data_IF_829146069905
#
_entry.id   IF_829146069905
#
_cell.length_a   1.000
_cell.length_b   1.000
_cell.length_c   1.000
_cell.angle_alpha   90.00
_cell.angle_beta   90.00
_cell.angle_gamma   90.00
#
_symmetry.space_group_name_H-M   'P 1'
#
loop_
_entity.id
_entity.type
_entity.pdbx_description
1 polymer ?
#
# COMPACT_ATOMS: atom_id res chain seq x y z
N UNK A 1 11.72 0.28 -11.98
CA UNK A 1 10.51 0.22 -12.14
C UNK A 1 9.70 -0.37 -10.91
N UNK A 2 10.36 -2.08 -11.08
CA UNK A 2 9.20 -3.07 -9.79
C UNK A 2 9.69 -2.69 -8.22
N UNK A 3 10.77 -2.20 -8.12
CA UNK A 3 11.09 -1.93 -7.02
C UNK A 3 10.30 -0.11 -5.81
N UNK A 4 9.95 0.62 -6.78
CA UNK A 4 9.35 1.78 -6.86
C UNK A 4 7.76 1.24 -6.80
N UNK A 5 7.24 0.00 -7.31
CA UNK A 5 5.69 -0.22 -7.30
C UNK A 5 5.56 -1.12 -5.99
N UNK A 6 6.51 -1.66 -6.36
CA UNK A 6 6.52 -2.50 -3.92
C UNK A 6 6.50 -1.37 -2.93
N UNK A 7 7.55 -0.50 -2.55
CA UNK A 7 7.30 0.45 -2.08
C UNK A 7 5.54 1.45 -1.83
N UNK A 8 5.45 1.87 -3.24
CA UNK A 8 4.11 2.46 -2.92
C UNK A 8 3.30 1.61 -2.80
N UNK A 9 2.98 0.33 -3.06
CA UNK A 9 1.88 -0.92 -2.37
C UNK A 9 2.43 -0.74 -0.61
N UNK A 10 3.66 -0.86 -0.81
CA UNK A 10 3.76 -0.94 1.13
C UNK A 10 3.67 0.45 1.75
N UNK A 11 3.53 1.41 1.29
CA UNK A 11 3.08 3.03 1.97
C UNK A 11 1.80 2.94 1.95
N UNK A 12 0.93 2.42 0.77
CA UNK A 12 -0.41 2.64 0.83
C UNK A 12 -1.10 1.11 1.18
N UNK A 13 -1.24 0.29 2.29
CA UNK A 13 -1.43 -0.62 2.10
C UNK A 13 -2.65 -0.95 2.65
N UNK A 14 -3.41 0.09 2.65
CA UNK A 14 -4.93 0.23 2.70
C UNK A 14 -5.65 0.49 1.18
N UNK A 15 -4.91 0.28 0.45
CA UNK A 15 -4.94 1.02 -1.15
C UNK A 15 -4.93 -0.74 -1.94
N UNK A 16 -5.62 -1.29 -2.34
CA UNK A 16 -5.41 -2.18 -3.30
C UNK A 16 -5.06 -2.44 -4.32
N UNK A 17 -5.42 -1.03 -5.12
CA UNK A 17 -4.62 -1.09 -6.83
C UNK A 17 -4.27 0.35 -6.62
N UNK A 18 -3.91 1.00 -7.94
CA UNK A 18 -2.92 2.21 -7.59
C UNK A 18 -2.61 1.94 -9.39
N UNK A 19 -2.99 3.24 -9.87
CA UNK A 19 -2.61 4.02 -10.87
C UNK A 19 -1.94 5.32 -11.29
N UNK A 20 -1.17 5.55 -11.82
CA UNK A 20 -0.91 6.95 -12.17
C UNK A 20 -1.22 7.46 -13.79
N UNK A 21 -1.18 8.74 -13.93
CA UNK A 21 -1.79 9.09 -15.29
C UNK A 21 -0.84 10.72 -15.28
N UNK A 22 -0.44 11.11 -16.40
CA UNK A 22 -0.03 12.21 -16.60
C UNK A 22 1.37 12.87 -15.65
N UNK A 23 2.10 11.65 -15.65
CA UNK A 23 2.86 11.74 -14.33
C UNK A 23 2.69 11.88 -13.06
N UNK A 24 1.82 11.67 -12.49
CA UNK A 24 1.18 11.82 -11.26
C UNK A 24 -0.13 12.92 -10.69
N UNK A 25 -0.14 13.76 -11.88
CA UNK A 25 -1.02 14.91 -12.05
C UNK A 25 -2.76 14.20 -11.64
N UNK A 26 -2.93 12.87 -11.97
CA UNK A 26 -4.12 11.96 -11.51
C UNK A 26 -3.66 10.39 -11.26
N UNK A 27 -4.27 10.42 -10.09
CA UNK A 27 -4.43 8.75 -9.58
C UNK A 27 -5.67 7.74 -10.03
N UNK A 28 -5.78 7.07 -10.19
CA UNK A 28 -6.68 5.65 -9.52
C UNK A 28 -6.23 5.42 -8.72
N UNK A 29 -7.37 4.92 -7.95
CA UNK A 29 -7.04 4.00 -6.80
C UNK A 29 -8.47 3.49 -6.49
N UNK A 30 -8.24 1.78 -6.27
CA UNK A 30 -8.93 0.90 -5.78
C UNK A 30 -8.86 0.42 -4.05
N UNK A 31 -10.01 0.78 -3.53
CA UNK A 31 -10.07 0.52 -2.08
C UNK A 31 -11.37 -0.66 -1.77
N UNK A 32 -11.35 -1.35 -0.86
CA UNK A 32 -12.24 -2.04 -0.43
C UNK A 32 -12.96 -0.98 0.97
N UNK A 33 -14.31 -1.45 0.53
CA UNK A 33 -14.98 -0.73 1.85
C UNK A 33 -14.85 -1.48 2.93
N UNK A 34 -14.68 -0.76 3.92
CA UNK A 34 -15.29 -1.54 5.43
C UNK A 34 -15.96 -0.73 6.03
N UNK A 35 -16.80 -1.33 7.47
CA UNK A 35 -17.74 -1.32 8.28
C UNK A 35 -17.53 0.42 8.63
N UNK A 36 -16.14 0.74 9.18
CA UNK A 36 -16.17 1.96 9.53
C UNK A 36 -15.68 3.20 8.44
N UNK A 37 -16.43 2.91 6.72
CA UNK A 37 -16.75 4.21 5.78
C UNK A 37 -17.59 4.91 5.82
N UNK A 38 -17.57 6.08 5.65
CA UNK A 38 -18.61 6.86 5.85
C UNK A 38 -19.42 7.18 4.88
N UNK A 39 -19.42 6.68 4.05
CA UNK A 39 -19.67 6.26 1.90
C UNK A 39 -20.41 5.00 2.42
N UNK A 40 -20.64 4.12 2.93
CA UNK A 40 -21.57 3.33 3.07
C UNK A 40 -23.27 3.74 3.50
N UNK A 41 -23.65 2.53 2.17
CA UNK A 41 -25.04 3.06 2.31
C UNK A 41 -25.74 4.32 2.15
N UNK A 42 -24.68 5.47 1.43
CA UNK A 42 -25.16 6.75 1.62
C UNK A 42 -25.28 7.07 -0.41
N UNK A 43 -26.71 7.74 -0.91
CA UNK A 43 -26.70 7.79 -2.52
C UNK A 43 -25.47 8.68 -2.91
N UNK A 44 -25.05 8.04 -3.96
CA UNK A 44 -23.84 9.06 -4.31
C UNK A 44 -23.84 10.23 -4.80
N UNK A 45 -25.27 10.61 -4.97
CA UNK A 45 -25.42 11.88 -5.46
C UNK A 45 -25.47 12.98 -3.68
N UNK A 46 -25.74 12.46 -2.58
CA UNK A 46 -25.84 13.08 -1.41
C UNK A 46 -23.93 12.95 -0.81
N UNK A 47 -23.11 12.60 -1.61
CA UNK A 47 -21.71 12.46 -1.27
C UNK A 47 -20.45 13.45 -2.07
N UNK A 48 -21.67 13.89 -3.09
CA UNK A 48 -21.05 15.33 -4.14
C UNK A 48 -21.65 16.09 -3.71
N UNK A 49 -21.19 17.02 -3.07
CA UNK A 49 -21.17 18.59 -4.00
C UNK A 49 -20.44 19.46 -4.81
N UNK A 50 -20.78 19.93 -5.81
CA UNK A 50 -19.76 20.96 -7.00
C UNK A 50 -18.18 20.62 -6.58
N UNK A 51 -17.64 20.21 -5.34
CA UNK A 51 -16.17 20.57 -4.78
C UNK A 51 -16.15 19.02 -4.20
N UNK A 52 -16.41 18.36 -4.73
CA UNK A 52 -15.59 17.19 -3.72
C UNK A 52 -14.44 16.79 -4.54
N UNK A 53 -13.07 16.51 -4.30
CA UNK A 53 -12.09 16.43 -4.80
C UNK A 53 -11.45 14.95 -5.05
N UNK A 54 -12.43 14.06 -5.87
CA UNK A 54 -12.47 13.00 -6.13
C UNK A 54 -13.91 12.64 -7.12
N UNK A 55 -13.03 11.80 -8.28
CA UNK A 55 -14.97 11.31 -8.81
C UNK A 55 -14.98 9.51 -8.45
N UNK A 56 -15.95 8.78 -8.05
CA UNK A 56 -15.63 7.45 -8.48
C UNK A 56 -16.88 7.13 -9.76
N UNK A 57 -15.41 6.24 -10.34
CA UNK A 57 -15.29 5.66 -11.72
C UNK A 57 -15.62 4.38 -11.64
N UNK A 58 -15.60 3.65 -10.86
CA UNK A 58 -16.63 1.87 -10.99
C UNK A 58 -16.98 1.86 -9.42
N UNK A 59 -17.86 0.95 -9.47
CA UNK A 59 -17.60 -0.34 -7.99
C UNK A 59 -17.70 -1.70 -8.73
N UNK A 60 -16.80 -2.22 -8.24
CA UNK A 60 -16.57 -3.66 -8.46
C UNK A 60 -17.26 -4.48 -7.05
N UNK A 61 -18.54 -4.86 -6.93
CA UNK A 61 -19.42 -5.87 -6.09
C UNK A 61 -19.40 -7.23 -6.57
N UNK A 62 -18.76 -7.94 -5.99
CA UNK A 62 -18.81 -9.77 -5.99
C UNK A 62 -17.93 -9.39 -7.10
N UNK A 63 -18.39 -10.38 -8.32
CA UNK A 63 -18.16 -10.24 -9.76
C UNK A 63 -18.66 -9.33 -10.88
N UNK A 64 -19.66 -8.75 -10.15
CA UNK A 64 -20.11 -7.35 -10.96
C UNK A 64 -18.76 -6.50 -11.22
N UNK A 65 -18.81 -5.59 -12.23
CA UNK A 65 -18.42 -4.12 -12.38
C UNK A 65 -19.46 -3.18 -12.57
N UNK A 66 -20.01 -2.01 -11.68
CA UNK A 66 -20.73 -0.91 -11.60
C UNK A 66 -19.85 -0.16 -12.68
N UNK A 67 -20.57 0.69 -13.65
CA UNK A 67 -20.39 1.99 -13.71
C UNK A 67 -21.24 3.05 -12.87
N UNK A 68 -21.12 3.75 -11.83
CA UNK A 68 -22.00 4.08 -10.88
C UNK A 68 -22.89 5.68 -11.58
N UNK A 69 -23.82 5.40 -10.79
CA UNK A 69 -25.14 6.72 -10.98
C UNK A 69 -25.37 8.02 -9.52
N UNK A 70 -26.01 8.51 -9.75
CA UNK A 70 -26.20 9.21 -8.39
C UNK A 70 -26.71 8.37 -7.84
N UNK A 71 -28.10 7.63 -8.08
CA UNK A 71 -28.75 6.93 -7.22
C UNK A 71 -28.26 5.54 -7.07
N UNK A 72 -27.07 5.38 -7.42
CA UNK A 72 -26.35 4.11 -6.81
C UNK A 72 -25.86 4.31 -5.15
N UNK A 73 -25.74 3.06 -4.76
CA UNK A 73 -25.24 3.24 -3.38
C UNK A 73 -23.95 2.34 -3.03
N UNK A 74 -22.98 2.73 -2.36
CA UNK A 74 -21.58 1.96 -1.86
C UNK A 74 -21.87 1.36 -0.80
N UNK A 75 -22.18 -0.52 -0.97
CA UNK A 75 -22.02 -1.26 -0.05
C UNK A 75 -20.80 -1.69 0.58
N UNK A 76 -21.23 -2.36 2.00
CA UNK A 76 -19.99 -3.14 2.67
C UNK A 76 -19.35 -4.17 1.64
N UNK A 77 -18.16 -4.42 1.57
CA UNK A 77 -17.04 -4.93 0.60
C UNK A 77 -16.73 -4.92 -0.45
N UNK A 78 -17.73 -3.67 -0.94
CA UNK A 78 -17.28 -3.28 -2.21
C UNK A 78 -16.23 -2.60 -2.65
N UNK A 79 -15.39 -2.65 -4.19
CA UNK A 79 -14.06 -2.13 -4.38
C UNK A 79 -14.44 -0.75 -4.81
N UNK A 80 -14.14 0.01 -4.44
CA UNK A 80 -14.67 1.34 -5.20
C UNK A 80 -13.20 1.87 -5.75
N UNK A 81 -13.57 2.75 -6.59
CA UNK A 81 -12.48 3.03 -7.76
C UNK A 81 -12.60 4.85 -7.71
N UNK A 82 -11.44 5.51 -7.88
CA UNK A 82 -11.84 6.72 -7.46
C UNK A 82 -10.58 7.50 -8.32
N UNK A 83 -10.89 8.45 -9.01
CA UNK A 83 -10.04 8.96 -9.38
C UNK A 83 -9.70 10.60 -8.79
N UNK A 84 -8.38 10.79 -8.57
CA UNK A 84 -8.36 11.74 -7.65
C UNK A 84 -6.87 12.85 -7.81
N UNK A 85 -6.57 13.62 -7.03
CA UNK A 85 -5.11 14.42 -7.09
C UNK A 85 -4.35 13.64 -6.15
N UNK A 86 -3.42 13.29 -5.91
CA UNK A 86 -2.39 12.76 -4.62
C UNK A 86 -2.66 14.08 -3.17
N UNK A 87 -2.70 14.84 -3.80
CA UNK A 87 -3.19 15.81 -2.25
C UNK A 87 -4.41 15.25 -1.53
N UNK A 88 -5.61 14.79 -2.32
CA UNK A 88 -6.09 14.67 -2.19
C UNK A 88 -6.44 13.13 -1.37
N UNK A 89 -5.93 12.15 -1.38
CA UNK A 89 -5.49 10.94 -0.80
C UNK A 89 -5.93 10.67 0.48
N UNK A 90 -5.34 11.63 1.65
CA UNK A 90 -5.97 11.70 2.79
C UNK A 90 -7.28 11.75 2.93
N UNK A 91 -7.99 12.55 2.36
CA UNK A 91 -9.82 12.68 2.40
C UNK A 91 -10.12 11.55 1.95
N UNK A 92 -9.74 10.87 1.20
CA UNK A 92 -10.62 9.66 0.65
C UNK A 92 -9.83 8.36 1.86
N UNK A 93 -8.85 8.06 2.44
CA UNK A 93 -8.60 7.46 3.38
C UNK A 93 -9.76 7.93 4.72
N UNK A 94 -9.85 8.69 5.00
CA UNK A 94 -10.83 9.22 5.82
C UNK A 94 -11.97 8.56 5.00
N UNK A 95 -12.94 9.29 4.58
CA UNK A 95 -14.05 8.79 3.75
C UNK A 95 -14.36 7.22 3.64
N UNK A 96 -13.23 6.55 3.40
CA UNK A 96 -13.30 4.98 3.20
C UNK A 96 -13.33 4.09 4.57
N UNK A 97 -12.61 4.77 5.49
CA UNK A 97 -12.72 4.09 7.19
C UNK A 97 -11.39 3.67 7.12
N UNK A 98 -10.50 4.31 6.46
CA UNK A 98 -8.99 3.63 6.58
C UNK A 98 -7.93 4.74 7.54
N UNK A 99 -8.65 5.50 7.94
CA UNK A 99 -7.84 6.82 8.50
C UNK A 99 -6.32 5.92 9.97
N UNK A 100 -7.52 4.61 10.44
CA UNK A 100 -6.76 4.37 12.31
C UNK A 100 -6.12 2.66 11.20
N UNK A 101 -5.60 2.68 9.89
CA UNK A 101 -5.16 1.79 9.23
C UNK A 101 -3.78 2.23 9.64
N UNK A 102 -2.87 1.44 10.34
CA UNK A 102 -1.35 1.50 10.46
C UNK A 102 -0.30 2.03 9.12
N UNK A 103 0.15 2.95 9.33
CA UNK A 103 1.35 3.09 8.04
C UNK A 103 2.44 2.03 8.40
N UNK A 104 2.81 1.06 7.21
CA UNK A 104 3.99 0.14 7.58
C UNK A 104 5.10 1.22 7.70
N UNK A 105 5.81 0.34 8.87
CA UNK A 105 6.71 0.72 9.75
C UNK A 105 8.11 -0.19 9.73
N UNK A 106 7.58 -1.59 9.42
CA UNK A 106 8.61 -2.76 10.09
C UNK A 106 8.60 -3.38 8.73
N UNK A 107 9.81 -3.86 7.78
CA UNK A 107 9.25 -4.43 6.47
C UNK A 107 10.76 -5.47 6.47
N UNK A 108 9.74 -6.62 6.16
CA UNK A 108 10.98 -7.74 6.47
C UNK A 108 11.19 -8.66 4.45
N UNK A 109 12.33 -8.24 4.20
CA UNK A 109 12.82 -8.78 2.78
C UNK A 109 13.17 -9.92 2.48
N UNK A 110 12.48 -10.87 1.87
CA UNK A 110 13.09 -12.42 1.97
C UNK A 110 14.26 -12.49 0.42
N UNK A 111 15.19 -12.51 0.47
CA UNK A 111 16.46 -12.31 -0.28
C UNK A 111 16.69 -10.94 -0.92
N UNK A 112 18.37 -10.94 -0.80
CA UNK A 112 19.19 -9.51 -0.94
C UNK A 112 19.31 -9.55 -3.02
N UNK A 113 18.13 -9.47 -3.62
CA UNK A 113 18.23 -9.26 -4.75
C UNK A 113 18.19 -7.61 -5.34
N UNK A 114 18.34 -7.56 -6.52
CA UNK A 114 18.42 -6.12 -6.69
C UNK A 114 17.55 -5.00 -6.51
N UNK A 115 16.05 -5.66 -6.45
CA UNK A 115 14.90 -4.61 -6.67
C UNK A 115 15.31 -5.11 -5.12
N UNK A 116 15.60 -6.13 -3.75
CA UNK A 116 15.21 -5.06 -2.88
C UNK A 116 16.28 -4.50 -2.28
N UNK A 117 17.57 -4.29 -2.94
CA UNK A 117 18.29 -3.07 -2.33
C UNK A 117 18.01 -2.07 -2.90
N UNK A 118 17.14 -1.95 -4.21
CA UNK A 118 16.73 -0.22 -4.60
C UNK A 118 15.24 -0.07 -4.06
N UNK A 119 14.86 -1.20 -3.25
CA UNK A 119 13.40 -1.13 -2.82
C UNK A 119 13.89 -0.45 -1.25
N UNK A 120 15.03 -0.91 -0.77
CA UNK A 120 15.28 -0.01 0.63
C UNK A 120 15.86 1.12 0.05
N UNK A 121 16.22 1.59 -0.50
CA UNK A 121 16.83 3.01 -1.39
C UNK A 121 15.82 3.85 -1.63
N UNK A 122 14.81 3.30 -2.10
CA UNK A 122 13.50 3.97 -2.46
C UNK A 122 12.71 4.49 -0.90
N UNK A 123 12.59 3.42 0.18
CA UNK A 123 11.14 3.44 1.33
C UNK A 123 12.10 4.80 2.03
N UNK A 124 10.79 5.26 2.32
CA UNK A 124 10.30 6.38 3.24
C UNK A 124 11.64 6.12 4.68
N UNK A 125 12.16 7.12 5.31
CA UNK A 125 13.26 6.97 6.18
C UNK A 125 12.33 6.50 7.97
N UNK A 126 11.12 6.36 7.38
CA UNK A 126 10.44 6.01 8.81
C UNK A 126 10.05 4.48 8.47
N UNK A 127 10.66 3.88 7.62
CA UNK A 127 10.53 2.26 7.27
C UNK A 127 11.53 1.89 8.07
N UNK A 128 11.69 0.68 8.82
CA UNK A 128 13.08 0.10 9.34
C UNK A 128 13.03 -1.60 8.75
N UNK A 129 14.07 -1.54 7.13
CA UNK A 129 13.97 -2.49 6.87
C UNK A 129 14.82 -3.46 6.86
N UNK A 130 14.54 -4.61 6.79
CA UNK A 130 15.15 -6.01 7.19
C UNK A 130 15.33 -6.63 5.69
N UNK A 131 16.95 -7.16 5.64
CA UNK A 131 16.63 -8.08 4.21
C UNK A 131 17.43 -9.47 4.66
N UNK A 132 16.96 -10.57 4.71
CA UNK A 132 17.07 -11.86 5.22
C UNK A 132 17.88 -12.58 4.21
N UNK A 133 19.13 -12.91 3.49
CA UNK A 133 19.41 -13.29 2.64
C UNK A 133 20.60 -14.71 3.14
N UNK A 134 20.62 -15.95 2.35
CA UNK A 134 20.94 -17.14 3.08
C UNK A 134 22.74 -17.23 2.61
N UNK A 135 23.19 -16.66 1.50
CA UNK A 135 24.11 -16.51 0.92
C UNK A 135 25.02 -15.83 1.79
N UNK A 136 26.11 -15.53 2.69
CA UNK A 136 26.63 -15.72 3.60
C UNK A 136 27.55 -14.01 2.54
N UNK A 137 28.40 -14.31 1.43
CA UNK A 137 29.19 -13.36 0.79
C UNK A 137 27.82 -12.80 0.20
N UNK A 138 26.86 -12.94 -0.23
CA UNK A 138 25.84 -11.81 -0.82
C UNK A 138 25.39 -10.93 0.25
N UNK A 139 25.73 -11.16 1.68
CA UNK A 139 25.01 -10.48 2.84
C UNK A 139 25.92 -9.56 2.90
N UNK A 140 27.36 -10.15 2.66
CA UNK A 140 28.74 -9.05 3.17
C UNK A 140 28.55 -7.85 1.63
N UNK A 141 28.68 -8.18 0.55
CA UNK A 141 28.15 -7.16 -0.48
C UNK A 141 26.92 -6.20 -0.23
N UNK A 142 25.66 -6.67 0.30
CA UNK A 142 24.53 -6.17 0.08
C UNK A 142 25.12 -5.53 1.48
N UNK A 143 25.35 -5.29 2.42
CA UNK A 143 25.86 -4.26 3.40
C UNK A 143 26.65 -2.92 3.04
N UNK A 144 27.50 -3.30 1.99
CA UNK A 144 28.17 -2.36 1.10
C UNK A 144 26.99 -0.89 -0.05
N UNK A 145 26.01 -1.87 -0.12
CA UNK A 145 25.20 -1.62 -1.57
C UNK A 145 23.92 -0.75 -0.71
N UNK A 146 23.41 -1.01 0.71
CA UNK A 146 22.75 -0.47 1.25
C UNK A 146 22.55 0.84 2.30
N UNK A 147 22.17 1.83 2.82
CA UNK A 147 21.81 2.27 3.45
C UNK A 147 22.03 2.07 5.45
N UNK A 148 23.08 2.65 6.27
CA UNK A 148 22.87 2.59 7.47
C UNK A 148 22.60 1.69 8.35
N UNK A 149 20.86 2.39 8.04
CA UNK A 149 19.63 2.17 9.13
C UNK A 149 18.85 0.28 8.30
N UNK A 150 19.15 0.01 7.32
CA UNK A 150 19.29 -1.26 6.47
C UNK A 150 20.07 -2.19 7.38
N UNK A 151 18.90 -2.92 7.71
CA UNK A 151 19.64 -4.46 8.67
C UNK A 151 19.97 -5.52 7.31
N UNK A 152 20.66 -6.18 7.44
CA UNK A 152 21.27 -7.83 6.78
C UNK A 152 21.25 -8.68 7.52
N UNK A 153 20.66 -9.63 6.96
CA UNK A 153 20.80 -10.75 8.31
C UNK A 153 21.42 -12.06 7.37
N UNK A 154 22.19 -12.60 7.73
CA UNK A 154 22.25 -13.65 6.86
C UNK A 154 21.84 -15.18 7.10
N UNK A 155 20.85 -15.91 6.86
CA UNK A 155 19.48 -16.41 7.27
C UNK A 155 19.09 -17.37 6.22
N UNK A 156 17.94 -18.21 5.88
CA UNK A 156 17.18 -18.91 5.33
C UNK A 156 15.72 -18.28 5.61
N UNK A 157 15.43 -17.38 4.77
CA UNK A 157 14.13 -16.60 5.33
C UNK A 157 12.88 -17.81 5.14
N UNK A 158 13.21 -18.33 5.13
CA UNK A 158 12.25 -20.13 5.34
C UNK A 158 12.46 -20.74 6.51
N UNK A 159 13.02 -20.11 7.28
CA UNK A 159 13.61 -20.80 8.73
C UNK A 159 12.07 -19.32 9.56
N UNK A 160 11.35 -20.63 10.43
CA UNK A 160 10.84 -19.50 11.12
C UNK A 160 10.81 -18.89 12.39
N UNK A 161 11.87 -20.17 13.38
CA UNK A 161 12.54 -19.57 14.39
C UNK A 161 13.78 -18.53 14.29
N UNK A 162 14.71 -18.40 13.30
CA UNK A 162 15.07 -17.12 12.75
C UNK A 162 14.42 -15.59 12.15
N UNK A 163 13.05 -16.05 11.95
CA UNK A 163 12.42 -15.04 11.49
C UNK A 163 11.45 -14.55 12.88
N UNK A 164 11.29 -15.44 13.68
CA UNK A 164 10.53 -14.67 15.02
C UNK A 164 11.16 -14.13 15.42
N UNK A 165 12.81 -14.96 15.93
CA UNK A 165 13.79 -13.91 16.51
C UNK A 165 14.27 -12.58 15.95
N UNK A 166 14.41 -12.75 14.88
CA UNK A 166 14.32 -11.03 14.26
C UNK A 166 13.02 -10.13 14.15
N UNK A 167 11.82 -10.75 14.38
CA UNK A 167 10.65 -9.82 15.11
C UNK A 167 9.77 -9.96 13.83
N UNK A 168 9.35 -11.52 13.38
CA UNK A 168 8.34 -11.19 12.38
C UNK A 168 7.02 -10.73 12.97
N UNK A 169 7.20 -11.42 14.09
CA UNK A 169 5.27 -10.45 14.72
C UNK A 169 5.14 -9.01 15.23
N UNK A 170 6.34 -8.47 14.96
CA UNK A 170 6.25 -6.98 14.72
C UNK A 170 6.57 -5.92 13.07
N UNK A 171 6.01 -6.96 12.23
CA UNK A 171 6.44 -6.68 10.75
C UNK A 171 5.10 -6.61 10.16
N UNK A 172 5.15 -5.50 9.58
CA UNK A 172 3.44 -5.25 9.24
C UNK A 172 4.01 -5.51 7.49
N UNK A 173 5.08 -5.92 6.99
CA UNK A 173 5.48 -6.08 5.36
C UNK A 173 6.37 -6.67 5.27
#
# INVERSE_FOLDING_TARGET
LAAKEIVDAIRMSWIRQWWEFYDGALVLIGTKIRESAEIVDVPLYELGGRDIPFHIVAIKRGNATIIPRGDDIIKLYDIVYFTTKKKHIPYIRKIVGKESYPDVKNVMIMGGSRISVRASQLAPEYMKIKIIESDLERCNRLTELVDDDVMVINGDGRDLDLLMDEGLNNTEA
#
